data_IF_133494974972
#
_entry.id   IF_133494974972
#
_cell.length_a   1.000
_cell.length_b   1.000
_cell.length_c   1.000
_cell.angle_alpha   90.00
_cell.angle_beta   90.00
_cell.angle_gamma   90.00
#
_symmetry.space_group_name_H-M   'P 1'
#
loop_
_entity.id
_entity.type
_entity.pdbx_description
1 polymer ?
#
# COMPACT_ATOMS: atom_id res chain seq x y z
N UNK A 1 -11.35 -12.39 6.30
CA UNK A 1 -10.45 -11.64 5.76
C UNK A 1 -9.02 -11.39 5.76
N UNK A 2 -8.32 -11.89 4.69
CA UNK A 2 -6.86 -11.87 4.96
C UNK A 2 -6.37 -10.21 5.82
N UNK A 3 -5.56 -10.81 6.75
CA UNK A 3 -4.42 -9.65 7.69
C UNK A 3 -3.59 -9.28 6.57
N UNK A 4 -4.01 -8.31 5.81
CA UNK A 4 -3.30 -7.66 5.22
C UNK A 4 -2.15 -6.41 6.07
N UNK A 5 -0.80 -6.48 5.36
CA UNK A 5 0.06 -5.33 6.31
C UNK A 5 -0.30 -4.06 5.46
N UNK A 6 -1.13 -4.09 4.30
CA UNK A 6 -1.65 -2.46 3.71
C UNK A 6 -2.65 -2.01 4.65
N UNK A 7 -2.97 -2.45 5.84
CA UNK A 7 -4.17 -2.14 6.72
C UNK A 7 -4.19 -0.38 7.47
N UNK A 8 -4.75 0.38 7.11
CA UNK A 8 -4.75 1.52 7.98
C UNK A 8 -5.66 2.03 8.51
N UNK A 9 -5.63 2.15 10.22
CA UNK A 9 -6.69 2.29 11.12
C UNK A 9 -7.25 3.67 10.78
N UNK A 10 -8.68 2.72 11.03
CA UNK A 10 -9.59 4.25 10.61
C UNK A 10 -9.95 4.55 9.16
N UNK A 11 -9.36 4.11 8.47
CA UNK A 11 -9.39 4.28 7.02
C UNK A 11 -9.34 3.19 5.97
N UNK A 12 -10.60 2.87 5.11
CA UNK A 12 -11.03 1.92 4.37
C UNK A 12 -9.58 2.69 3.14
N UNK A 13 -8.72 1.98 2.52
CA UNK A 13 -7.80 1.78 1.76
C UNK A 13 -8.04 0.56 0.72
N UNK A 14 -7.91 1.12 -0.86
CA UNK A 14 -7.92 -0.07 -1.46
C UNK A 14 -6.74 0.00 -2.46
N UNK A 15 -6.24 -1.10 -2.51
CA UNK A 15 -4.58 -1.47 -3.25
C UNK A 15 -4.30 -2.60 -3.93
N UNK A 16 -3.34 -3.04 -4.27
CA UNK A 16 -3.03 -4.04 -5.11
C UNK A 16 -1.15 -4.36 -5.24
N UNK A 17 -0.92 -5.83 -4.46
CA UNK A 17 0.85 -5.81 -4.03
C UNK A 17 1.15 -6.76 -6.29
N UNK A 18 2.52 -6.04 -6.10
CA UNK A 18 3.35 -6.45 -7.49
C UNK A 18 4.26 -7.24 -6.71
N UNK A 19 4.61 -8.40 -7.56
CA UNK A 19 6.14 -9.26 -7.29
C UNK A 19 6.52 -9.25 -8.84
N UNK A 20 7.44 -8.82 -9.17
CA UNK A 20 8.41 -9.16 -10.44
C UNK A 20 9.72 -9.69 -10.37
N UNK A 21 10.04 -10.48 -11.15
CA UNK A 21 11.89 -11.59 -11.09
C UNK A 21 12.53 -10.71 -11.81
N UNK A 22 13.16 -10.28 -11.31
CA UNK A 22 14.47 -9.25 -12.29
C UNK A 22 14.90 -10.17 -13.10
N UNK A 23 15.33 -10.03 -14.40
CA UNK A 23 16.00 -10.68 -15.13
C UNK A 23 17.76 -10.28 -14.76
N UNK A 24 18.44 -11.66 -14.35
CA UNK A 24 19.73 -11.42 -14.63
C UNK A 24 20.37 -11.98 -15.41
N UNK A 25 21.70 -11.45 -16.34
CA UNK A 25 22.10 -12.29 -17.83
C UNK A 25 21.12 -13.13 -18.72
N UNK A 26 20.15 -12.63 -18.77
CA UNK A 26 19.22 -13.59 -19.43
C UNK A 26 18.31 -14.71 -18.92
N UNK A 27 18.56 -14.88 -17.46
CA UNK A 27 17.90 -16.14 -16.96
C UNK A 27 17.03 -14.67 -15.49
N UNK A 28 16.27 -15.42 -15.33
CA UNK A 28 15.69 -15.30 -13.70
C UNK A 28 15.86 -15.84 -12.85
N UNK A 29 16.31 -15.20 -12.04
CA UNK A 29 16.34 -15.77 -10.46
C UNK A 29 15.31 -15.78 -9.27
N UNK A 30 14.78 -16.66 -8.70
CA UNK A 30 13.32 -15.96 -8.02
C UNK A 30 13.76 -15.44 -6.82
N UNK A 31 14.96 -15.41 -6.52
CA UNK A 31 15.55 -14.54 -5.18
C UNK A 31 15.54 -12.66 -5.61
N UNK A 32 15.44 -12.46 -6.44
CA UNK A 32 16.19 -11.11 -7.27
C UNK A 32 14.49 -10.95 -7.64
N UNK A 33 13.56 -9.99 -6.59
CA UNK A 33 12.77 -9.44 -7.13
C UNK A 33 12.50 -7.68 -7.29
N UNK A 34 11.63 -7.34 -8.17
CA UNK A 34 10.83 -6.23 -7.56
C UNK A 34 9.55 -6.30 -6.99
N UNK A 35 9.64 -5.73 -5.62
CA UNK A 35 8.05 -5.78 -4.59
C UNK A 35 7.55 -4.56 -5.20
N UNK A 36 6.21 -4.46 -5.08
CA UNK A 36 5.23 -2.90 -5.47
C UNK A 36 4.23 -3.57 -4.39
N UNK A 37 4.03 -2.11 -4.36
CA UNK A 37 2.02 -1.84 -3.14
C UNK A 37 1.97 -0.49 -4.42
N UNK A 38 0.48 -0.63 -5.04
CA UNK A 38 0.13 0.44 -5.48
C UNK A 38 -1.31 0.91 -4.03
N UNK A 39 -1.67 1.76 -3.83
CA UNK A 39 -3.19 2.10 -3.13
C UNK A 39 -3.54 3.70 -3.07
N UNK A 40 -4.62 3.96 -2.67
CA UNK A 40 -5.26 5.10 -3.18
C UNK A 40 -6.66 5.02 -1.33
N UNK A 41 -6.35 5.90 -0.93
CA UNK A 41 -7.87 5.91 0.10
C UNK A 41 -8.27 7.64 0.06
N UNK A 42 -9.27 7.97 0.71
CA UNK A 42 -10.13 6.71 1.24
C UNK A 42 -10.79 6.15 -0.23
N UNK A 43 -11.74 4.83 0.33
CA UNK A 43 -12.11 4.51 -0.85
C UNK A 43 -13.40 5.00 -1.59
N UNK A 44 -14.20 5.32 -1.00
CA UNK A 44 -15.70 6.17 -0.95
C UNK A 44 -14.96 7.49 -1.65
N UNK A 45 -14.38 8.11 -1.09
CA UNK A 45 -13.88 9.45 -1.60
C UNK A 45 -12.06 9.57 -1.71
N UNK A 46 -11.79 9.14 -3.06
CA UNK A 46 -10.28 8.93 -2.61
C UNK A 46 -9.39 10.44 -2.91
N UNK A 47 -8.55 10.66 -2.33
CA UNK A 47 -8.04 11.86 -1.52
C UNK A 47 -6.27 11.68 -2.11
N UNK A 48 -5.82 10.27 -2.04
CA UNK A 48 -4.35 10.05 -2.39
C UNK A 48 -4.37 9.12 -3.19
N UNK A 49 -2.95 9.10 -3.70
CA UNK A 49 -2.68 7.70 -4.78
C UNK A 49 -0.96 7.59 -3.82
N UNK A 50 -0.67 6.29 -3.64
CA UNK A 50 0.53 5.98 -3.00
C UNK A 50 1.13 4.76 -4.18
N UNK A 51 2.19 4.70 -4.37
CA UNK A 51 2.84 3.83 -4.60
C UNK A 51 4.11 3.76 -4.50
N UNK A 52 4.88 2.45 -3.94
CA UNK A 52 5.48 1.96 -3.13
C UNK A 52 6.57 0.66 -4.51
N UNK A 53 7.65 1.01 -4.38
CA UNK A 53 8.63 0.32 -5.13
C UNK A 53 9.52 0.26 -4.63
N UNK A 54 10.05 -1.06 -4.40
CA UNK A 54 11.13 -1.99 -3.73
C UNK A 54 12.09 -2.38 -4.98
N UNK A 55 12.86 -2.21 -5.34
CA UNK A 55 14.26 -2.82 -6.14
C UNK A 55 14.83 -3.94 -4.91
N UNK A 56 14.81 -5.17 -5.54
CA UNK A 56 15.82 -6.47 -4.56
C UNK A 56 15.43 -6.09 -3.16
N UNK A 57 14.15 -5.86 -2.50
CA UNK A 57 14.55 -6.11 -1.15
C UNK A 57 14.96 -7.27 -0.19
N UNK A 58 15.18 -7.44 0.75
CA UNK A 58 16.32 -8.12 1.24
C UNK A 58 16.20 -9.10 2.31
N UNK A 59 14.18 -8.40 3.07
CA UNK A 59 13.53 -9.33 3.88
C UNK A 59 12.35 -10.24 3.16
N UNK A 60 11.94 -9.83 2.35
CA UNK A 60 11.18 -11.09 1.70
C UNK A 60 11.16 -10.69 0.60
N UNK A 61 11.06 -11.57 -0.85
CA UNK A 61 10.52 -11.11 -2.47
C UNK A 61 9.98 -10.51 -2.63
N UNK A 62 8.11 -10.76 -1.71
CA UNK A 62 7.16 -10.32 -1.82
C UNK A 62 6.53 -9.06 -1.51
N UNK A 63 5.70 -8.56 -2.87
CA UNK A 63 5.08 -7.28 -2.09
C UNK A 63 4.37 -7.30 -1.08
N UNK A 64 3.51 -8.20 -0.50
CA UNK A 64 2.73 -8.10 0.39
C UNK A 64 3.50 -7.81 2.21
N UNK A 65 4.83 -8.43 1.60
CA UNK A 65 5.38 -8.06 3.16
C UNK A 65 6.52 -7.25 3.10
N UNK A 66 6.58 -6.52 2.14
CA UNK A 66 8.09 -5.47 2.05
C UNK A 66 6.94 -4.25 2.02
N UNK A 67 6.41 -4.10 0.25
CA UNK A 67 5.72 -2.79 0.05
C UNK A 67 4.46 -2.26 0.89
N UNK A 68 3.57 -3.39 0.75
CA UNK A 68 2.72 -3.38 1.43
C UNK A 68 2.62 -2.39 3.17
N UNK A 69 3.84 -3.01 3.93
CA UNK A 69 3.59 -1.92 5.33
C UNK A 69 4.18 -0.83 5.06
N UNK A 70 5.12 -0.33 3.84
CA UNK A 70 5.61 0.51 3.58
C UNK A 70 4.73 1.77 3.66
N UNK A 71 3.54 1.16 2.86
CA UNK A 71 2.39 1.98 2.27
C UNK A 71 1.75 1.77 3.44
N UNK A 72 1.37 1.15 4.26
CA UNK A 72 0.27 1.57 5.50
C UNK A 72 1.12 2.45 6.31
N UNK A 73 2.38 2.54 6.33
CA UNK A 73 3.14 4.11 7.30
C UNK A 73 2.95 5.20 6.84
N UNK A 74 2.95 5.29 5.39
CA UNK A 74 2.91 6.37 4.49
C UNK A 74 1.57 6.73 4.71
N UNK A 75 0.50 5.92 4.06
CA UNK A 75 -0.93 6.53 4.10
C UNK A 75 -1.38 6.98 5.78
N UNK A 76 -0.76 6.41 6.59
CA UNK A 76 -0.89 6.90 8.33
C UNK A 76 -0.50 8.41 8.29
N UNK A 77 0.33 8.71 7.54
CA UNK A 77 1.67 9.97 7.88
C UNK A 77 0.37 10.94 6.92
N UNK A 78 -0.19 10.22 5.68
CA UNK A 78 -0.83 11.47 4.25
C UNK A 78 -1.64 11.63 5.32
N UNK A 79 -2.78 10.67 5.67
CA UNK A 79 -4.08 11.64 6.18
C UNK A 79 -4.09 12.21 6.84
N UNK A 80 -3.15 12.55 8.18
CA UNK A 80 -2.48 13.22 8.92
C UNK A 80 -2.68 14.42 8.75
N UNK A 81 -1.21 14.75 7.86
CA UNK A 81 -0.90 15.83 6.80
C UNK A 81 -1.41 16.43 6.10
N UNK A 82 -2.96 15.60 5.82
CA UNK A 82 -3.96 16.30 4.43
C UNK A 82 -5.28 16.72 5.65
N UNK A 83 -5.12 16.22 6.70
CA UNK A 83 -6.18 16.86 7.41
C UNK A 83 -7.28 15.97 7.18
N UNK A 84 -6.95 14.74 6.52
CA UNK A 84 -8.50 13.40 5.97
C UNK A 84 -8.58 13.24 7.42
N UNK A 85 -10.43 12.95 7.52
CA UNK A 85 -11.28 12.76 8.89
C UNK A 85 -11.18 11.40 8.70
N UNK A 86 -10.95 10.34 9.99
CA UNK A 86 -11.19 8.96 9.63
C UNK A 86 -12.83 8.88 9.29
N UNK A 87 -13.12 7.61 8.86
CA UNK A 87 -13.88 7.08 7.89
C UNK A 87 -15.56 7.05 8.51
N UNK A 88 -15.23 7.21 9.98
CA UNK A 88 -16.31 7.38 10.97
C UNK A 88 -16.86 8.73 10.96
N UNK A 89 -16.21 9.43 10.67
CA UNK A 89 -16.25 10.95 10.49
C UNK A 89 -16.88 11.29 9.79
N UNK A 90 -16.40 10.89 8.24
CA UNK A 90 -16.42 11.30 7.30
C UNK A 90 -17.53 10.60 6.49
N UNK A 91 -18.26 9.57 7.24
CA UNK A 91 -19.34 9.12 6.27
C UNK A 91 -20.94 9.34 7.46
N UNK A 92 -20.56 9.84 8.35
CA UNK A 92 -21.53 10.92 9.23
C UNK A 92 -21.88 12.41 8.59
N UNK A 93 -20.29 13.05 8.01
CA UNK A 93 -20.88 14.26 7.49
C UNK A 93 -21.62 14.09 6.15
N UNK A 94 -21.00 12.80 5.22
CA UNK A 94 -22.19 12.70 4.29
C UNK A 94 -23.07 12.20 4.15
N UNK A 95 -23.40 11.57 5.57
CA UNK A 95 -24.98 11.27 5.77
C UNK A 95 -25.85 12.17 6.07
N UNK A 96 -26.15 13.81 6.27
CA UNK A 96 -26.34 14.80 5.95
C UNK A 96 -26.80 15.26 5.39
#
# INVERSE_FOLDING_TARGET
SESSLALVPGYRVAGKTGTAQIPVDGFYDSSETNASFIGWGPVDDPQFMIYVWLERPSTSPWGSDTAAPVFAEMAKKTVILMDIPPDSIRQQIAAK
#
